data_IF_364475787236
#
_entry.id   IF_364475787236
#
_cell.length_a   1.000
_cell.length_b   1.000
_cell.length_c   1.000
_cell.angle_alpha   90.00
_cell.angle_beta   90.00
_cell.angle_gamma   90.00
#
_symmetry.space_group_name_H-M   'P 1'
#
loop_
_entity.id
_entity.type
_entity.pdbx_description
1 polymer ?
#
# COMPACT_ATOMS: atom_id res chain seq x y z
N UNK A 1 4.98 -37.42 -3.11
CA UNK A 1 6.15 -36.22 -2.72
C UNK A 1 6.32 -35.95 -4.08
N UNK A 2 5.76 -34.19 -4.03
CA UNK A 2 5.98 -33.77 -5.12
C UNK A 2 7.01 -32.58 -5.13
N UNK A 3 8.16 -32.06 -5.59
CA UNK A 3 8.80 -31.13 -4.78
C UNK A 3 8.35 -30.11 -5.97
N UNK A 4 8.55 -29.17 -4.92
CA UNK A 4 8.73 -27.54 -4.94
C UNK A 4 9.68 -27.62 -6.16
N UNK A 5 9.33 -26.53 -7.07
CA UNK A 5 10.40 -25.59 -7.53
C UNK A 5 11.49 -24.97 -6.72
N UNK A 6 12.29 -24.88 -6.61
CA UNK A 6 13.33 -24.19 -5.91
C UNK A 6 13.71 -22.87 -6.61
N UNK A 7 12.88 -21.52 -6.83
CA UNK A 7 13.14 -20.44 -7.62
C UNK A 7 12.42 -19.34 -7.03
N UNK A 8 11.09 -19.71 -6.09
CA UNK A 8 10.94 -18.24 -5.48
C UNK A 8 11.87 -17.32 -4.35
N UNK A 9 12.60 -16.65 -5.13
CA UNK A 9 13.21 -15.64 -4.30
C UNK A 9 12.72 -15.28 -3.00
N UNK A 10 13.18 -16.24 -1.94
CA UNK A 10 12.67 -15.83 -0.46
C UNK A 10 13.00 -14.11 0.10
N UNK A 11 11.80 -13.93 -0.23
CA UNK A 11 11.51 -12.02 0.36
C UNK A 11 12.86 -11.84 1.00
N UNK A 12 13.71 -10.33 0.25
CA UNK A 12 14.79 -10.56 0.51
C UNK A 12 14.98 -9.81 2.46
N UNK A 13 15.28 -10.48 3.44
CA UNK A 13 15.16 -11.08 4.58
C UNK A 13 15.26 -9.30 5.43
N UNK A 14 15.87 -8.51 5.16
CA UNK A 14 16.24 -7.28 5.02
C UNK A 14 14.94 -6.38 5.51
N UNK A 15 13.84 -6.34 4.79
CA UNK A 15 13.02 -4.96 4.45
C UNK A 15 11.98 -5.97 5.94
N UNK A 16 11.59 -7.23 5.52
CA UNK A 16 11.21 -7.94 7.08
C UNK A 16 11.24 -7.72 8.22
N UNK A 17 12.76 -7.25 8.17
CA UNK A 17 13.70 -6.79 9.48
C UNK A 17 12.65 -5.65 9.82
N UNK A 18 12.68 -4.71 9.26
CA UNK A 18 12.00 -3.05 9.30
C UNK A 18 10.33 -3.59 10.15
N UNK A 19 9.40 -4.10 9.18
CA UNK A 19 7.67 -4.24 9.67
C UNK A 19 7.72 -5.20 10.86
N UNK A 20 8.94 -5.79 11.51
CA UNK A 20 8.79 -6.35 12.29
C UNK A 20 9.90 -5.54 13.30
N UNK A 21 9.92 -3.92 13.08
CA UNK A 21 10.52 -3.45 14.40
C UNK A 21 9.11 -2.59 15.27
N UNK A 22 8.09 -3.33 14.94
CA UNK A 22 7.16 -2.56 15.76
C UNK A 22 6.46 -1.15 15.69
N UNK A 23 6.74 -0.45 14.47
CA UNK A 23 6.55 0.97 14.47
C UNK A 23 5.52 0.54 13.53
N UNK A 24 5.13 -0.31 12.25
CA UNK A 24 4.45 -0.08 11.08
C UNK A 24 3.32 -0.36 11.03
N UNK A 25 2.58 -1.04 12.31
CA UNK A 25 1.58 -1.73 12.09
C UNK A 25 -0.09 -1.22 12.91
N UNK A 26 0.54 -0.04 13.80
CA UNK A 26 -0.26 1.36 13.99
C UNK A 26 -0.78 2.08 13.20
N UNK A 27 -0.25 2.31 12.04
CA UNK A 27 -0.88 2.94 10.96
C UNK A 27 -1.96 2.88 10.39
N UNK A 28 -2.60 1.03 10.91
CA UNK A 28 -3.23 1.04 10.39
C UNK A 28 -4.97 1.54 11.22
N UNK A 29 -4.25 1.99 12.52
CA UNK A 29 -5.25 2.37 13.30
C UNK A 29 -6.38 3.90 13.14
N UNK A 30 -7.46 4.18 12.60
CA UNK A 30 -8.49 4.74 11.95
C UNK A 30 -7.95 6.11 12.32
N UNK A 31 -7.02 7.01 12.81
CA UNK A 31 -6.72 7.92 12.82
C UNK A 31 -4.98 8.53 12.58
N UNK A 32 -4.59 7.35 11.68
CA UNK A 32 -3.48 7.16 11.75
C UNK A 32 -2.84 7.59 10.46
N UNK A 33 -1.72 8.23 9.76
CA UNK A 33 -1.64 8.37 8.19
C UNK A 33 -0.95 6.71 8.25
N UNK A 34 -1.64 6.19 6.44
CA UNK A 34 -0.51 5.03 6.34
C UNK A 34 0.94 5.46 5.74
N UNK A 35 1.96 5.12 6.23
CA UNK A 35 3.68 5.47 5.46
C UNK A 35 3.47 5.03 4.52
N UNK A 36 4.58 4.77 3.33
CA UNK A 36 4.96 5.00 2.27
C UNK A 36 4.96 3.26 2.31
N UNK A 37 5.95 2.74 3.37
CA UNK A 37 6.17 1.10 3.26
C UNK A 37 5.08 0.38 3.82
N UNK A 38 4.17 0.59 4.19
CA UNK A 38 3.05 -0.37 4.35
C UNK A 38 2.43 -0.25 2.66
N UNK A 39 2.36 0.87 1.97
CA UNK A 39 1.94 0.39 0.40
C UNK A 39 2.85 0.25 -0.45
N UNK A 40 4.37 -0.16 0.11
CA UNK A 40 4.99 -1.14 -0.82
C UNK A 40 4.80 -2.69 -0.63
N UNK A 41 4.48 -2.90 1.02
CA UNK A 41 4.27 -3.98 0.89
C UNK A 41 2.94 -4.63 0.56
N UNK A 42 1.82 -3.59 0.41
CA UNK A 42 0.63 -3.97 -0.46
C UNK A 42 0.80 -4.34 -1.84
N UNK A 43 1.77 -3.46 -2.28
CA UNK A 43 1.79 -3.94 -3.83
C UNK A 43 2.60 -4.83 -3.83
N UNK A 44 3.57 -5.39 -2.82
CA UNK A 44 4.54 -6.92 -3.58
C UNK A 44 3.18 -7.87 -2.94
N UNK A 45 2.19 -7.62 -1.93
CA UNK A 45 0.87 -8.73 -1.48
C UNK A 45 0.41 -8.95 -3.40
N UNK A 46 -0.02 -7.68 -3.71
CA UNK A 46 -0.99 -7.67 -5.15
C UNK A 46 -0.33 -8.10 -6.11
N UNK A 47 1.16 -8.05 -6.04
CA UNK A 47 1.78 -8.76 -7.54
C UNK A 47 2.03 -10.29 -7.19
N UNK A 48 2.06 -10.54 -5.56
CA UNK A 48 1.86 -12.03 -5.72
C UNK A 48 1.00 -12.82 -5.38
N UNK A 49 -0.02 -11.93 -5.57
CA UNK A 49 -1.39 -12.10 -5.64
C UNK A 49 -2.14 -12.70 -6.99
N UNK A 50 -1.43 -11.92 -8.17
CA UNK A 50 -1.88 -11.29 -8.99
C UNK A 50 -1.11 -12.14 -10.60
N UNK A 51 -2.14 -12.51 -11.47
CA UNK A 51 -1.12 -12.81 -12.95
C UNK A 51 -1.56 -11.52 -13.94
N UNK A 52 -1.66 -10.44 -13.35
CA UNK A 52 -1.57 -9.17 -14.81
C UNK A 52 -1.41 -7.81 -14.07
N UNK A 53 -1.06 -7.61 -12.36
CA UNK A 53 -1.00 -6.07 -12.00
C UNK A 53 0.66 -6.40 -11.67
N UNK A 54 1.28 -4.92 -11.78
CA UNK A 54 2.46 -5.09 -11.65
C UNK A 54 2.59 -3.32 -10.71
N UNK A 55 2.76 -3.33 -9.52
CA UNK A 55 2.79 -2.31 -8.66
C UNK A 55 4.23 -2.51 -8.49
N UNK A 56 4.92 -0.55 -8.34
CA UNK A 56 5.84 -0.33 -7.96
C UNK A 56 6.44 0.12 -6.70
N UNK A 57 7.18 -0.40 -6.13
CA UNK A 57 7.56 0.07 -5.01
C UNK A 57 8.32 1.51 -5.12
N UNK A 58 7.57 2.54 -3.98
CA UNK A 58 7.67 3.78 -3.55
C UNK A 58 9.34 4.20 -3.11
N UNK A 59 10.44 3.49 -3.60
CA UNK A 59 11.65 3.64 -3.53
C UNK A 59 12.25 4.95 -4.34
N UNK A 60 11.53 5.69 -4.90
CA UNK A 60 11.82 6.84 -5.48
C UNK A 60 12.70 8.36 -4.98
N UNK A 61 12.22 8.05 -3.47
CA UNK A 61 12.31 9.32 -2.76
C UNK A 61 14.01 9.05 -1.34
N UNK A 62 15.04 8.84 -2.57
CA UNK A 62 16.34 9.52 -2.15
C UNK A 62 16.87 10.83 -2.69
N UNK A 63 16.59 11.59 -1.80
CA UNK A 63 16.97 13.42 -1.74
C UNK A 63 17.88 13.33 -2.34
N UNK A 64 19.01 12.82 -2.20
CA UNK A 64 20.41 12.94 -2.60
C UNK A 64 20.59 12.35 -3.87
N UNK A 65 19.95 11.64 -4.56
CA UNK A 65 20.58 11.01 -5.86
C UNK A 65 19.38 12.39 -7.09
N UNK A 66 20.53 12.26 -8.53
CA UNK A 66 20.48 13.10 -9.46
C UNK A 66 19.72 12.44 -10.06
N UNK A 67 19.05 13.43 -11.19
CA UNK A 67 18.28 12.84 -12.02
C UNK A 67 17.85 11.72 -12.89
N UNK A 68 19.40 11.35 -13.32
CA UNK A 68 20.18 10.29 -13.97
C UNK A 68 19.73 9.20 -13.06
N UNK A 69 20.50 9.00 -12.17
CA UNK A 69 20.30 8.05 -10.86
C UNK A 69 18.94 7.76 -10.52
N UNK A 70 18.09 8.61 -10.48
CA UNK A 70 16.88 8.73 -9.87
C UNK A 70 15.90 7.30 -11.18
N UNK A 71 16.37 7.66 -12.44
CA UNK A 71 15.62 7.55 -13.74
C UNK A 71 16.41 5.79 -13.61
N UNK A 72 17.66 5.48 -13.51
CA UNK A 72 18.18 4.20 -13.11
C UNK A 72 17.54 3.76 -12.43
N UNK A 73 17.29 3.88 -11.42
CA UNK A 73 16.43 3.52 -9.71
C UNK A 73 15.51 3.02 -10.49
N UNK A 74 14.52 4.09 -11.17
CA UNK A 74 13.51 3.91 -11.32
C UNK A 74 13.13 2.42 -12.53
N UNK A 75 13.97 2.26 -13.34
CA UNK A 75 13.84 1.19 -14.21
C UNK A 75 14.54 -0.05 -13.44
N UNK A 76 15.74 -0.11 -12.28
CA UNK A 76 15.94 -1.15 -11.90
C UNK A 76 14.55 -1.72 -10.50
N UNK A 77 13.72 -0.65 -10.15
CA UNK A 77 12.87 -1.49 -9.23
C UNK A 77 11.82 -1.96 -10.51
N UNK A 78 11.17 -1.37 -11.34
CA UNK A 78 10.29 -1.81 -12.49
C UNK A 78 10.79 -2.78 -13.29
N UNK A 79 11.90 -3.06 -13.35
CA UNK A 79 12.72 -4.48 -13.89
C UNK A 79 12.32 -5.47 -13.05
N UNK A 80 12.97 -5.23 -11.50
CA UNK A 80 12.73 -6.03 -10.48
C UNK A 80 11.35 -6.54 -9.98
N UNK A 81 10.13 -5.18 -10.22
CA UNK A 81 8.93 -5.82 -9.83
C UNK A 81 8.33 -7.00 -11.13
N UNK A 82 8.85 -7.03 -12.13
CA UNK A 82 8.58 -8.04 -13.47
C UNK A 82 9.20 -8.99 -13.81
N UNK A 83 10.31 -8.94 -12.98
CA UNK A 83 11.07 -10.13 -13.02
C UNK A 83 11.25 -11.87 -13.29
N UNK A 84 10.09 -12.01 -12.59
CA UNK A 84 9.66 -13.30 -13.08
C UNK A 84 8.58 -13.35 -14.32
N UNK A 85 8.24 -11.95 -15.26
CA UNK A 85 7.88 -11.96 -16.04
C UNK A 85 9.03 -11.95 -16.68
N UNK A 86 8.97 -12.45 -18.72
CA UNK A 86 9.75 -12.30 -19.72
C UNK A 86 10.96 -10.69 -19.77
N UNK A 87 11.11 -10.47 -18.79
CA UNK A 87 11.49 -9.01 -18.96
C UNK A 87 10.78 -7.83 -19.53
N UNK A 88 9.73 -7.99 -19.98
CA UNK A 88 9.50 -7.30 -20.74
C UNK A 88 7.94 -6.59 -21.12
N UNK A 89 8.40 -5.55 -21.11
CA UNK A 89 6.93 -4.69 -20.55
C UNK A 89 5.66 -4.99 -21.58
N UNK A 90 6.17 -6.04 -22.36
CA UNK A 90 4.99 -5.96 -23.83
C UNK A 90 3.76 -6.85 -22.74
N UNK A 91 3.93 -7.54 -21.99
CA UNK A 91 2.83 -8.29 -21.35
C UNK A 91 1.91 -7.41 -19.90
N UNK A 92 2.39 -6.69 -19.57
CA UNK A 92 2.31 -5.73 -18.70
C UNK A 92 1.46 -4.98 -19.11
N UNK A 93 0.33 -5.21 -18.37
CA UNK A 93 -1.24 -4.06 -18.69
C UNK A 93 -1.09 -2.80 -18.44
N UNK A 94 -1.25 -2.56 -16.57
CA UNK A 94 -1.08 -1.62 -15.89
C UNK A 94 0.45 -1.91 -14.81
N UNK A 95 0.61 -0.78 -14.82
CA UNK A 95 1.73 -0.49 -13.65
C UNK A 95 1.02 0.92 -12.97
N UNK A 96 0.98 0.54 -11.96
CA UNK A 96 0.80 1.19 -10.27
C UNK A 96 2.04 2.15 -9.84
N UNK A 97 1.91 3.19 -10.15
CA UNK A 97 2.96 3.66 -8.93
C UNK A 97 2.53 4.81 -8.09
N UNK A 98 2.22 4.33 -6.80
CA UNK A 98 2.08 5.20 -5.25
C UNK A 98 2.86 6.52 -5.76
N UNK A 99 2.47 7.59 -5.28
CA UNK A 99 3.48 8.54 -5.48
C UNK A 99 2.87 9.64 -3.81
N UNK A 100 4.29 9.91 -2.85
CA UNK A 100 4.01 10.48 -2.04
C UNK A 100 4.65 11.65 -2.27
N UNK A 101 4.12 12.91 -1.92
CA UNK A 101 4.42 14.28 -2.01
C UNK A 101 3.45 15.36 -0.93
N UNK A 102 4.62 16.10 -0.21
CA UNK A 102 4.14 16.96 0.71
C UNK A 102 2.67 16.37 1.88
N UNK A 103 3.40 15.26 1.93
CA UNK A 103 2.55 14.35 3.34
C UNK A 103 1.61 13.45 2.66
N UNK A 104 0.95 13.73 1.69
CA UNK A 104 -0.20 13.24 0.32
C UNK A 104 0.12 12.08 0.05
N UNK A 105 -0.44 10.81 -0.36
CA UNK A 105 -0.21 9.92 -1.20
C UNK A 105 -1.38 9.38 -2.29
N UNK A 106 -0.81 9.58 -3.31
CA UNK A 106 -1.95 9.22 -4.72
C UNK A 106 -1.35 8.42 -5.33
N UNK A 107 -2.44 7.88 -6.13
CA UNK A 107 -1.83 6.78 -7.62
C UNK A 107 -1.43 7.09 -8.71
N UNK A 108 -0.74 7.16 -9.05
CA UNK A 108 -0.03 7.67 -10.72
C UNK A 108 0.05 5.67 -11.63
N UNK A 109 -1.11 5.59 -12.60
CA UNK A 109 -1.31 4.66 -13.30
C UNK A 109 -0.62 4.98 -14.72
N UNK A 110 0.03 4.02 -15.26
CA UNK A 110 1.15 4.04 -16.79
C UNK A 110 0.08 2.83 -17.46
N UNK A 111 -0.86 3.28 -18.27
CA UNK A 111 -1.77 1.92 -18.81
C UNK A 111 -0.96 1.66 -20.07
N UNK A 112 -0.21 0.43 -20.19
CA UNK A 112 0.34 0.17 -21.20
C UNK A 112 -0.61 -0.76 -22.40
N UNK A 113 -1.87 -1.05 -21.99
CA UNK A 113 -2.85 -1.32 -22.83
C UNK A 113 -3.16 -1.06 -23.46
N UNK A 114 -3.75 0.60 -23.30
CA UNK A 114 -4.74 1.74 -23.81
C UNK A 114 -3.77 2.91 -23.62
N UNK A 115 -2.56 3.40 -24.08
CA UNK A 115 -1.63 4.03 -24.09
C UNK A 115 -2.34 4.99 -23.00
N UNK A 116 -2.20 5.60 -21.78
CA UNK A 116 -2.90 6.78 -20.94
C UNK A 116 -1.68 6.99 -19.41
N UNK A 117 -1.91 8.11 -19.19
CA UNK A 117 -1.26 8.32 -18.18
C UNK A 117 -2.56 8.82 -16.99
N UNK A 118 -2.79 8.02 -15.89
CA UNK A 118 -4.21 8.24 -15.04
C UNK A 118 -3.34 8.53 -14.03
N UNK A 119 -4.10 9.87 -12.87
CA UNK A 119 -3.63 10.16 -11.77
C UNK A 119 -4.96 9.40 -10.79
N UNK A 120 -4.78 8.87 -9.92
CA UNK A 120 -5.87 8.27 -8.86
C UNK A 120 -5.75 9.22 -8.03
N UNK A 121 -6.53 9.76 -7.13
CA UNK A 121 -6.16 10.76 -5.91
C UNK A 121 -7.88 10.99 -5.14
N UNK A 122 -8.16 10.37 -4.10
CA UNK A 122 -8.86 10.84 -2.94
C UNK A 122 -9.19 11.87 -3.14
N UNK A 123 -8.20 12.94 -2.71
CA UNK A 123 -8.82 14.30 -2.83
C UNK A 123 -9.79 15.17 -4.04
N UNK A 124 -10.38 15.56 -3.56
CA UNK A 124 -11.60 16.93 -4.08
C UNK A 124 -11.21 18.27 -4.31
N UNK A 125 -9.80 18.82 -3.90
CA UNK A 125 -9.19 19.65 -3.68
C UNK A 125 -8.66 19.95 -4.98
N UNK A 126 -8.84 21.01 -5.88
CA UNK A 126 -8.63 21.09 -7.51
C UNK A 126 -8.10 22.34 -7.59
N UNK A 127 -7.63 23.44 -6.27
CA UNK A 127 -6.88 24.10 -6.18
C UNK A 127 -5.29 24.05 -6.84
N UNK A 128 -4.59 24.30 -7.40
CA UNK A 128 -3.23 24.61 -7.64
C UNK A 128 -2.69 22.72 -8.02
N UNK A 129 -3.60 22.06 -8.84
CA UNK A 129 -3.16 21.10 -9.96
C UNK A 129 -1.61 20.74 -10.09
N UNK A 130 -1.28 22.03 -10.66
CA UNK A 130 0.10 21.52 -11.34
C UNK A 130 1.29 21.70 -9.99
N UNK A 131 0.97 22.34 -8.95
CA UNK A 131 1.57 22.38 -7.72
C UNK A 131 1.88 20.90 -7.28
N UNK A 132 0.48 20.18 -6.66
CA UNK A 132 0.02 18.97 -6.30
C UNK A 132 0.79 17.97 -7.09
N UNK A 133 0.56 17.86 -8.49
CA UNK A 133 0.95 16.86 -9.57
C UNK A 133 2.63 17.42 -10.04
N UNK A 134 2.42 18.43 -10.43
CA UNK A 134 3.47 19.34 -10.82
C UNK A 134 4.17 18.09 -12.11
N UNK A 135 5.56 18.66 -12.18
CA UNK A 135 6.41 17.50 -13.28
C UNK A 135 5.60 16.10 -12.80
N UNK A 136 5.80 14.94 -13.70
CA UNK A 136 6.09 13.47 -13.01
C UNK A 136 7.35 13.23 -14.20
N UNK A 137 8.04 13.52 -13.76
CA UNK A 137 9.23 12.38 -14.37
C UNK A 137 9.88 10.91 -14.68
N UNK A 138 8.63 10.67 -14.03
CA UNK A 138 8.63 8.90 -14.56
C UNK A 138 7.59 8.60 -16.12
N UNK A 139 6.99 9.72 -16.31
CA UNK A 139 6.69 9.65 -17.42
C UNK A 139 7.48 9.68 -18.65
N UNK A 140 8.67 10.64 -18.35
CA UNK A 140 9.72 10.49 -19.43
C UNK A 140 10.65 9.26 -19.27
N UNK A 141 10.77 8.86 -18.07
CA UNK A 141 11.29 7.63 -17.27
C UNK A 141 10.99 6.16 -17.95
N UNK A 142 10.10 5.99 -18.06
CA UNK A 142 8.97 4.99 -19.02
C UNK A 142 9.38 5.16 -20.16
N UNK A 143 8.79 6.24 -21.07
CA UNK A 143 9.10 6.36 -22.25
C UNK A 143 10.25 5.79 -22.88
N UNK A 144 11.62 6.78 -21.89
CA UNK A 144 12.61 6.74 -22.77
C UNK A 144 12.72 5.18 -23.32
N UNK A 145 12.72 4.27 -21.34
CA UNK A 145 12.44 2.83 -21.63
C UNK A 145 12.11 2.22 -22.74
N UNK A 146 10.51 2.28 -22.66
CA UNK A 146 9.90 1.76 -23.82
C UNK A 146 10.84 1.95 -25.43
N UNK A 147 11.16 3.54 -25.55
CA UNK A 147 11.82 3.73 -26.84
C UNK A 147 13.10 3.05 -27.04
N UNK A 148 14.22 2.57 -25.87
CA UNK A 148 15.37 2.01 -26.21
C UNK A 148 14.99 0.02 -26.14
N UNK A 149 13.87 -0.39 -25.75
CA UNK A 149 13.36 -1.45 -25.56
C UNK A 149 12.42 -1.92 -27.47
N UNK A 150 12.21 -0.64 -27.85
CA UNK A 150 11.62 -0.81 -29.68
C UNK A 150 10.27 -1.16 -29.09
N UNK A 151 10.03 -0.66 -27.89
CA UNK A 151 7.99 -1.27 -27.68
C UNK A 151 7.16 -0.51 -28.86
N UNK A 152 6.34 -1.70 -29.36
CA UNK A 152 5.01 -0.69 -30.30
C UNK A 152 4.95 0.56 -30.03
N UNK A 153 4.46 -0.03 -28.42
CA UNK A 153 3.16 1.61 -28.54
C UNK A 153 3.83 2.79 -27.80
N UNK A 154 5.35 3.36 -28.26
CA UNK A 154 6.45 4.44 -28.11
C UNK A 154 5.91 5.64 -28.71
N UNK A 155 5.46 5.38 -29.73
CA UNK A 155 4.85 6.59 -30.71
C UNK A 155 3.70 6.98 -29.65
N UNK A 156 3.01 6.39 -29.47
CA UNK A 156 1.63 6.51 -29.07
C UNK A 156 1.93 7.19 -27.64
N UNK A 157 2.88 6.90 -26.58
CA UNK A 157 3.02 7.66 -25.54
C UNK A 157 3.23 9.09 -25.86
N UNK A 158 3.75 9.52 -27.04
CA UNK A 158 4.57 10.78 -27.39
C UNK A 158 3.48 12.05 -27.21
N UNK A 159 2.15 11.70 -27.31
CA UNK A 159 1.26 13.10 -27.31
C UNK A 159 0.16 12.52 -26.11
N UNK A 160 0.59 11.78 -24.82
CA UNK A 160 -0.41 11.33 -24.21
C UNK A 160 0.07 12.33 -22.82
N UNK A 161 -0.81 12.94 -22.19
CA UNK A 161 -0.42 14.23 -21.37
C UNK A 161 -1.42 13.31 -19.93
N UNK A 162 -0.91 13.01 -18.92
CA UNK A 162 -1.42 12.71 -17.51
C UNK A 162 -3.07 13.68 -17.32
N UNK A 163 -3.84 12.65 -16.75
CA UNK A 163 -5.06 13.57 -16.29
C UNK A 163 -5.71 13.02 -14.57
N UNK A 164 -6.21 13.30 -14.09
CA UNK A 164 -6.42 13.21 -12.83
C UNK A 164 -8.13 12.55 -13.01
N UNK A 165 -8.11 11.20 -12.77
CA UNK A 165 -9.78 10.52 -12.89
C UNK A 165 -10.69 10.92 -11.74
N UNK A 166 -11.71 11.62 -12.57
CA UNK A 166 -12.40 12.44 -11.59
C UNK A 166 -13.64 11.54 -10.88
N UNK A 167 -13.55 10.70 -9.69
CA UNK A 167 -14.57 10.17 -8.64
C UNK A 167 -15.34 10.63 -7.89
N UNK A 168 -16.37 10.22 -8.06
CA UNK A 168 -17.61 11.01 -6.96
C UNK A 168 -17.01 10.75 -5.56
N UNK A 169 -16.70 9.62 -5.19
CA UNK A 169 -15.68 9.58 -3.56
C UNK A 169 -14.88 10.14 -2.87
N UNK A 170 -13.96 10.85 -4.00
CA UNK A 170 -13.28 11.95 -3.41
C UNK A 170 -13.66 12.56 -2.39
N UNK A 171 -12.92 12.92 -1.29
CA UNK A 171 -13.26 13.43 -0.16
C UNK A 171 -12.53 14.82 -0.09
N UNK A 172 -13.30 15.93 1.06
CA UNK A 172 -12.52 17.03 0.76
C UNK A 172 -11.71 17.46 1.79
N UNK A 173 -12.58 16.75 3.26
CA UNK A 173 -11.82 16.68 4.71
C UNK A 173 -11.30 15.98 5.23
N UNK A 174 -11.17 14.50 4.58
CA UNK A 174 -9.96 13.28 4.50
C UNK A 174 -8.48 13.32 4.10
N UNK A 175 -7.65 13.69 4.60
CA UNK A 175 -6.06 13.71 4.10
C UNK A 175 -5.54 12.22 4.68
N UNK A 176 -5.90 12.11 5.96
CA UNK A 176 -5.50 10.84 6.49
C UNK A 176 -5.36 9.50 5.84
N UNK A 177 -6.55 9.12 5.07
CA UNK A 177 -6.70 7.84 4.68
C UNK A 177 -6.18 8.11 3.30
N UNK A 178 -5.35 8.65 2.83
CA UNK A 178 -4.84 8.76 1.40
C UNK A 178 -4.21 7.51 1.02
N UNK A 179 -3.33 6.74 1.79
CA UNK A 179 -2.96 5.59 1.81
C UNK A 179 -4.09 4.09 1.62
N UNK A 180 -5.18 4.21 1.86
CA UNK A 180 -5.90 3.48 2.18
C UNK A 180 -6.57 3.23 1.15
N UNK A 181 -6.99 4.79 0.11
CA UNK A 181 -7.65 4.96 -0.83
C UNK A 181 -6.75 4.37 -1.89
N UNK A 182 -5.74 4.88 -1.61
CA UNK A 182 -3.88 4.21 -2.43
C UNK A 182 -4.61 2.98 -2.69
N UNK A 183 -4.56 1.92 -2.00
CA UNK A 183 -4.41 0.50 -1.53
C UNK A 183 -5.51 0.14 -1.98
N UNK A 184 -6.75 0.60 -2.26
CA UNK A 184 -7.83 -0.18 -2.73
C UNK A 184 -8.09 0.18 -4.09
N UNK A 185 -7.50 1.60 -4.61
CA UNK A 185 -7.35 2.02 -6.01
C UNK A 185 -6.58 0.87 -6.94
N UNK A 186 -5.65 0.80 -6.23
CA UNK A 186 -4.35 -0.49 -6.46
C UNK A 186 -5.07 -1.75 -7.41
N UNK A 187 -6.32 -2.32 -5.65
CA UNK A 187 -6.76 -3.16 -5.50
C UNK A 187 -8.10 -3.88 -6.45
N UNK A 188 -8.55 -2.79 -7.15
CA UNK A 188 -9.67 -2.57 -7.46
C UNK A 188 -10.14 -1.77 -9.37
N UNK A 189 -8.81 -0.94 -9.76
CA UNK A 189 -8.70 -0.32 -10.62
C UNK A 189 -8.34 -1.63 -11.78
N UNK A 190 -8.81 -1.31 -12.93
CA UNK A 190 -8.55 -2.39 -14.02
C UNK A 190 -8.17 -1.57 -15.30
N UNK A 191 -7.90 -0.34 -15.47
CA UNK A 191 -8.33 0.86 -16.34
C UNK A 191 -9.16 1.14 -17.15
N UNK A 192 -9.68 1.79 -17.99
CA UNK A 192 -10.87 2.12 -18.33
C UNK A 192 -11.68 4.03 -17.91
N UNK A 193 -12.80 3.72 -17.87
CA UNK A 193 -13.07 5.15 -17.60
C UNK A 193 -13.78 5.18 -16.38
N UNK A 194 -14.06 6.12 -15.53
CA UNK A 194 -14.74 6.06 -14.08
C UNK A 194 -15.80 5.05 -14.09
N UNK A 195 -16.69 4.78 -15.68
CA UNK A 195 -18.15 4.16 -14.80
C UNK A 195 -17.96 2.64 -15.06
N UNK A 196 -16.76 2.57 -15.56
CA UNK A 196 -16.39 1.37 -15.37
C UNK A 196 -15.29 1.17 -14.10
N UNK A 197 -14.77 1.55 -13.35
CA UNK A 197 -14.33 1.26 -12.15
C UNK A 197 -14.93 1.46 -10.86
N UNK A 198 -14.88 0.21 -10.79
CA UNK A 198 -15.82 -0.59 -9.59
C UNK A 198 -15.07 -0.94 -8.77
N UNK A 199 -14.67 0.97 -7.91
CA UNK A 199 -14.17 0.42 -6.26
C UNK A 199 -14.92 0.30 -5.13
N UNK A 200 -16.11 0.64 -5.06
CA UNK A 200 -17.36 0.16 -4.13
C UNK A 200 -17.43 1.34 -2.83
N UNK A 201 -16.98 2.34 -2.99
CA UNK A 201 -16.75 3.36 -2.00
C UNK A 201 -17.98 4.58 -1.90
N UNK A 202 -18.48 4.46 -0.84
CA UNK A 202 -19.72 5.59 -1.17
C UNK A 202 -19.05 7.22 -1.50
N UNK A 203 -20.01 7.89 -1.01
CA UNK A 203 -19.08 9.13 -1.41
C UNK A 203 -18.26 9.58 0.80
N UNK A 204 -17.92 10.89 1.12
CA UNK A 204 -17.56 11.38 1.64
C UNK A 204 -18.84 11.53 2.91
N UNK A 205 -18.59 10.46 3.76
CA UNK A 205 -19.77 10.90 5.00
C UNK A 205 -19.06 9.46 5.78
N UNK A 206 -19.94 9.14 6.97
CA UNK A 206 -19.68 8.63 8.54
C UNK A 206 -19.77 6.87 7.49
N UNK A 207 -20.70 6.52 6.47
CA UNK A 207 -20.57 5.39 5.49
C UNK A 207 -19.26 5.15 4.83
N UNK A 208 -18.77 6.03 4.35
CA UNK A 208 -17.07 5.82 4.24
C UNK A 208 -16.38 5.87 4.85
N UNK A 209 -16.59 6.52 6.10
CA UNK A 209 -15.73 6.19 7.36
C UNK A 209 -15.52 4.82 7.95
N UNK A 210 -16.70 4.32 7.63
CA UNK A 210 -16.94 2.86 8.15
C UNK A 210 -16.28 1.67 7.30
N UNK A 211 -16.40 1.67 6.22
CA UNK A 211 -15.62 1.59 5.05
C UNK A 211 -14.15 1.51 5.01
N UNK A 212 -13.28 3.05 5.18
CA UNK A 212 -12.01 2.97 5.48
C UNK A 212 -11.47 2.04 6.46
N UNK A 213 -12.43 1.92 7.57
CA UNK A 213 -11.72 1.21 8.70
C UNK A 213 -12.08 -0.24 8.55
N UNK A 214 -12.87 -0.91 8.01
CA UNK A 214 -13.10 -1.91 7.42
C UNK A 214 -11.59 -2.35 6.54
N UNK A 215 -11.66 -1.43 5.70
CA UNK A 215 -10.48 -1.40 4.89
C UNK A 215 -8.80 -1.55 5.51
N UNK A 216 -8.49 -0.95 6.34
CA UNK A 216 -7.68 -1.13 7.29
C UNK A 216 -7.43 -2.35 7.66
N UNK A 217 -8.64 -2.83 8.28
CA UNK A 217 -8.29 -4.38 8.94
C UNK A 217 -7.77 -5.11 7.96
N UNK A 218 -8.78 -5.31 6.70
CA UNK A 218 -8.49 -6.07 5.61
C UNK A 218 -7.40 -6.12 5.34
N UNK A 219 -6.70 -4.80 5.14
CA UNK A 219 -5.27 -5.23 4.41
C UNK A 219 -4.24 -5.33 5.51
N UNK A 220 -4.44 -5.14 6.85
CA UNK A 220 -3.44 -5.50 7.85
C UNK A 220 -3.25 -7.32 7.46
N UNK A 221 -4.52 -7.75 7.77
CA UNK A 221 -5.34 -9.30 7.90
C UNK A 221 -4.26 -9.80 6.48
N UNK A 222 -4.73 -9.63 5.36
CA UNK A 222 -3.92 -9.76 4.22
C UNK A 222 -2.46 -10.02 4.36
N UNK A 223 -2.05 -8.97 4.73
CA UNK A 223 -0.60 -8.59 4.72
C UNK A 223 -0.07 -9.78 5.86
N UNK A 224 -0.48 -9.62 6.54
CA UNK A 224 0.30 -9.87 8.00
C UNK A 224 -0.01 -11.78 7.99
N UNK A 225 -0.92 -12.27 7.23
CA UNK A 225 -1.48 -13.74 7.08
C UNK A 225 -0.69 -14.38 5.30
N UNK A 226 -0.04 -13.62 4.87
CA UNK A 226 0.37 -13.64 3.98
C UNK A 226 1.17 -15.22 3.26
N UNK A 227 1.32 -15.34 2.70
CA UNK A 227 1.83 -17.01 2.80
C UNK A 227 3.51 -16.70 2.35
N UNK A 228 3.63 -15.96 2.40
CA UNK A 228 5.59 -15.50 1.99
C UNK A 228 5.83 -14.90 3.45
N UNK A 229 5.02 -14.26 4.68
CA UNK A 229 5.33 -13.76 5.73
C UNK A 229 5.34 -14.73 6.54
N UNK A 230 7.25 -15.15 7.34
CA UNK A 230 7.95 -15.80 7.97
C UNK A 230 6.98 -16.10 9.70
N UNK A 231 6.75 -15.02 10.06
CA UNK A 231 5.38 -14.90 11.36
C UNK A 231 4.15 -15.69 10.90
N UNK A 232 3.81 -15.84 9.82
CA UNK A 232 2.30 -15.87 9.27
C UNK A 232 1.68 -17.09 10.40
N UNK A 233 2.39 -18.51 10.72
CA UNK A 233 1.78 -19.55 11.29
C UNK A 233 1.77 -18.81 13.02
N UNK A 234 2.67 -18.10 13.39
CA UNK A 234 2.29 -17.95 14.89
C UNK A 234 1.16 -16.54 14.97
N UNK A 235 1.77 -15.74 13.91
CA UNK A 235 -0.05 -14.70 13.98
C UNK A 235 -0.91 -15.76 13.88
N UNK A 236 -1.32 -16.69 12.83
CA UNK A 236 -2.44 -17.53 13.21
C UNK A 236 -2.58 -18.37 14.34
N UNK A 237 -1.62 -19.07 14.86
CA UNK A 237 -1.60 -19.69 16.08
C UNK A 237 -2.21 -18.75 17.28
N UNK A 238 -1.58 -17.53 17.18
CA UNK A 238 -1.95 -16.12 18.86
C UNK A 238 -3.88 -16.00 17.94
N UNK A 239 -3.97 -15.67 16.70
CA UNK A 239 -5.21 -15.46 16.10
C UNK A 239 -6.41 -16.82 17.03
N UNK A 240 -6.04 -17.85 17.17
CA UNK A 240 -6.63 -19.33 17.39
C UNK A 240 -6.73 -19.35 19.18
N UNK A 241 -5.89 -18.72 19.80
CA UNK A 241 -5.96 -18.65 21.19
C UNK A 241 -6.54 -18.32 21.35
N UNK A 242 -6.93 -16.53 21.05
CA UNK A 242 -7.66 -15.23 21.31
C UNK A 242 -8.87 -15.43 20.87
N UNK A 243 -9.38 -16.86 19.85
CA UNK A 243 -10.68 -16.70 19.79
C UNK A 243 -11.02 -18.04 20.76
N UNK A 244 -10.25 -19.04 21.33
CA UNK A 244 -10.62 -19.51 22.57
C UNK A 244 -10.75 -18.47 23.49
N UNK A 245 -10.73 -17.38 24.27
CA UNK A 245 -11.08 -16.46 25.23
C UNK A 245 -12.52 -16.43 24.92
N UNK A 246 -13.41 -16.36 25.70
CA UNK A 246 -14.74 -16.05 26.26
C UNK A 246 -15.11 -14.62 25.90
N UNK A 247 -15.98 -14.25 25.18
CA UNK A 247 -16.55 -12.74 23.92
C UNK A 247 -16.47 -11.81 25.46
N UNK A 248 -16.75 -11.89 26.54
CA UNK A 248 -16.53 -10.77 27.45
C UNK A 248 -15.14 -10.69 28.40
N UNK A 249 -14.45 -10.95 27.81
CA UNK A 249 -12.98 -11.51 28.19
C UNK A 249 -12.26 -10.68 26.87
N UNK A 250 -12.31 -10.77 25.97
CA UNK A 250 -12.43 -10.73 24.71
C UNK A 250 -12.51 -9.23 24.95
N UNK A 251 -13.90 -8.82 25.07
CA UNK A 251 -14.05 -7.31 24.60
C UNK A 251 -13.11 -6.37 25.75
N UNK A 252 -13.18 -7.04 26.88
CA UNK A 252 -12.08 -6.42 27.52
C UNK A 252 -10.52 -6.26 27.77
N UNK A 253 -10.14 -7.08 26.96
CA UNK A 253 -8.96 -7.31 26.52
C UNK A 253 -8.48 -6.12 25.72
N UNK A 254 -9.87 -5.91 24.50
CA UNK A 254 -9.44 -5.29 22.96
C UNK A 254 -9.43 -3.94 23.81
N UNK A 255 -10.70 -3.07 24.68
CA UNK A 255 -10.99 -2.39 25.44
C UNK A 255 -9.36 -1.59 26.02
N UNK A 256 -8.86 -2.34 26.91
CA UNK A 256 -7.28 -2.02 27.58
C UNK A 256 -6.48 -1.78 26.32
N UNK A 257 -6.40 -2.95 25.13
CA UNK A 257 -5.28 -2.22 24.18
C UNK A 257 -5.62 -1.50 23.25
N UNK A 258 -6.89 -1.22 23.02
CA UNK A 258 -7.47 0.46 22.59
C UNK A 258 -6.57 1.64 23.01
N UNK A 259 -7.04 1.96 24.35
CA UNK A 259 -6.78 2.55 25.31
C UNK A 259 -4.45 2.88 25.24
N UNK A 260 -4.34 1.99 25.59
CA UNK A 260 -2.89 1.85 25.35
C UNK A 260 -2.51 1.57 24.45
N UNK A 261 -2.98 1.91 23.05
CA UNK A 261 -2.39 2.31 21.78
C UNK A 261 -2.52 3.92 21.69
N UNK A 262 -3.76 4.36 22.00
CA UNK A 262 -4.04 5.64 22.47
C UNK A 262 -3.00 6.54 22.63
N UNK A 263 -2.47 6.10 24.04
CA UNK A 263 -1.42 6.69 24.99
C UNK A 263 -0.20 6.75 24.67
N UNK A 264 0.44 5.37 23.76
CA UNK A 264 1.50 5.30 22.83
C UNK A 264 1.65 6.29 21.72
N UNK A 265 0.14 6.61 21.06
CA UNK A 265 -0.09 7.55 19.70
C UNK A 265 0.47 8.56 20.56
N UNK A 266 -0.05 9.30 21.53
CA UNK A 266 0.07 10.77 22.11
C UNK A 266 1.20 10.61 22.44
N UNK A 267 1.77 9.76 23.61
CA UNK A 267 3.21 9.78 23.62
C UNK A 267 4.42 9.83 22.18
N UNK A 268 4.01 9.75 21.66
CA UNK A 268 4.73 9.85 20.28
C UNK A 268 4.77 11.03 19.93
N UNK A 269 3.79 11.25 19.61
CA UNK A 269 2.89 12.87 18.85
C UNK A 269 3.90 13.95 20.06
N UNK A 270 4.46 13.46 21.10
CA UNK A 270 5.14 14.58 22.21
C UNK A 270 6.71 14.44 21.45
N UNK A 271 7.21 13.11 21.09
CA UNK A 271 8.77 13.09 20.76
C UNK A 271 9.07 13.00 19.46
N UNK A 272 8.33 14.27 18.77
CA UNK A 272 8.72 14.91 17.49
C UNK A 272 9.53 15.85 17.08
N UNK A 273 10.69 16.07 18.49
CA UNK A 273 11.70 16.81 18.67
C UNK A 273 12.45 16.10 19.40
N UNK A 274 13.46 15.42 18.77
CA UNK A 274 14.63 14.89 19.33
C UNK A 274 15.09 13.44 19.04
N UNK A 275 15.87 13.33 18.24
CA UNK A 275 16.47 11.74 17.81
C UNK A 275 16.82 11.19 19.03
N UNK A 276 17.35 9.72 19.03
CA UNK A 276 17.57 8.51 19.70
C UNK A 276 16.94 8.03 20.80
N UNK A 277 17.03 6.25 20.88
CA UNK A 277 16.42 5.25 21.88
C UNK A 277 16.60 4.33 21.25
N UNK A 278 17.43 4.21 20.33
CA UNK A 278 17.27 2.31 20.04
C UNK A 278 17.63 1.27 20.74
N UNK A 279 17.76 1.43 21.99
CA UNK A 279 17.80 0.33 23.25
C UNK A 279 16.47 -0.04 23.76
N UNK A 280 15.32 0.56 23.90
CA UNK A 280 13.67 0.55 24.75
C UNK A 280 13.24 0.18 23.44
N UNK A 281 13.60 -0.52 21.84
CA UNK A 281 12.42 -1.05 21.15
C UNK A 281 12.52 -2.55 21.19
N UNK A 282 13.53 -2.67 21.45
CA UNK A 282 13.08 -4.60 21.87
C UNK A 282 12.39 -5.37 22.55
N UNK A 283 11.97 -4.50 24.10
CA UNK A 283 11.46 -5.35 24.73
C UNK A 283 9.51 -4.36 24.53
N UNK A 284 9.92 -3.41 23.92
CA UNK A 284 8.37 -2.92 23.33
C UNK A 284 7.45 -3.47 22.21
N UNK A 285 8.84 -3.95 21.01
CA UNK A 285 8.29 -5.10 19.77
C UNK A 285 7.51 -6.22 20.49
N UNK A 286 7.68 -6.87 21.65
CA UNK A 286 7.12 -8.23 21.91
C UNK A 286 5.54 -7.83 22.43
N UNK A 287 5.40 -6.51 23.37
CA UNK A 287 3.95 -6.56 23.90
C UNK A 287 2.80 -5.92 22.36
N UNK A 288 3.75 -5.32 21.59
CA UNK A 288 3.27 -4.66 20.10
C UNK A 288 2.30 -5.73 19.38
N UNK A 289 2.97 -6.93 19.08
CA UNK A 289 2.80 -7.70 18.23
C UNK A 289 1.44 -8.69 18.51
N UNK A 290 1.48 -9.02 20.14
CA UNK A 290 0.13 -9.55 20.73
C UNK A 290 -0.87 -8.78 20.43
N UNK A 291 -0.85 -7.33 20.53
CA UNK A 291 -2.08 -6.69 20.57
C UNK A 291 -2.47 -6.54 18.89
N UNK A 292 -1.67 -6.11 17.44
CA UNK A 292 -1.88 -5.92 16.82
C UNK A 292 -3.02 -7.56 16.09
N UNK A 293 -2.45 -8.45 17.02
CA UNK A 293 -3.51 -9.96 16.75
C UNK A 293 -4.54 -9.52 17.02
N UNK A 294 -4.97 -9.19 18.39
CA UNK A 294 -6.15 -9.14 19.02
C UNK A 294 -7.36 -8.14 17.91
N UNK A 295 -6.83 -6.93 17.45
CA UNK A 295 -7.02 -5.93 16.23
C UNK A 295 -7.44 -6.54 15.30
N UNK A 296 -6.82 -7.82 14.66
CA UNK A 296 -6.84 -8.65 13.53
C UNK A 296 -7.94 -9.37 13.43
N UNK A 297 -8.51 -10.43 14.74
CA UNK A 297 -9.00 -10.92 15.41
C UNK A 297 -10.62 -10.37 15.52
N UNK A 298 -10.50 -8.92 15.80
CA UNK A 298 -12.15 -8.04 15.91
C UNK A 298 -13.01 -8.56 14.72
N UNK A 299 -12.44 -8.73 13.46
CA UNK A 299 -13.33 -8.35 12.53
C UNK A 299 -13.34 -9.77 11.14
N UNK A 300 -12.86 -10.29 11.69
CA UNK A 300 -13.02 -12.02 10.77
C UNK A 300 -14.41 -12.76 11.09
N UNK A 301 -15.15 -11.52 11.61
CA UNK A 301 -16.16 -13.06 11.82
C UNK A 301 -17.30 -13.10 11.19
N UNK A 302 -17.02 -12.92 10.07
CA UNK A 302 -17.96 -12.63 8.91
C UNK A 302 -17.53 -13.53 7.90
N UNK A 303 -18.16 -14.69 7.16
CA UNK A 303 -17.88 -15.32 6.26
C UNK A 303 -17.63 -14.53 4.82
N UNK A 304 -16.15 -14.37 4.27
CA UNK A 304 -15.79 -13.01 3.56
C UNK A 304 -16.39 -13.44 2.11
N UNK A 305 -17.33 -14.14 1.69
CA UNK A 305 -17.97 -14.14 0.10
C UNK A 305 -18.65 -13.16 0.49
N UNK A 306 -18.86 -12.33 1.29
CA UNK A 306 -20.22 -11.39 1.85
C UNK A 306 -19.76 -9.49 2.01
N UNK A 307 -18.57 -9.45 1.81
CA UNK A 307 -18.02 -8.07 2.67
C UNK A 307 -17.22 -7.78 1.44
N UNK A 308 -18.32 -6.84 0.65
CA UNK A 308 -18.48 -5.94 -0.10
C UNK A 308 -17.89 -6.57 -1.78
#
# INVERSE_FOLDING_TARGET
MNILSPGRAKFSTLWMIFLLRGFTWKVFFPTCELFGHVIDCWSQVLNLDEIFRNGLQNSYLESDLTENQRKDKFIENLLLSIKDMDASLRYVGLLFLPVVRSFHIFLFVINLQCPEFVIIDNSKVDNHIDERYGQLPQIIYIVDYLKSQNHPKTEMFSHVMPYRLEMPWRTINNHIDCGVFTMRHMETYMGGSMNEFKVGFKNESSAQDDQLVKLRTKYLYKIITHEYIVQKDYVLQKVDEFHKIPSRQRSELLAIAKEKIHTRLDDFSYFDYDFYGFFWIVLKQWFCMLRILTWVVERTTVPFGLLI
#
